data_IF_182575945818
#
_entry.id   IF_182575945818
#
_cell.length_a   1.000
_cell.length_b   1.000
_cell.length_c   1.000
_cell.angle_alpha   90.00
_cell.angle_beta   90.00
_cell.angle_gamma   90.00
#
_symmetry.space_group_name_H-M   'P 1'
#
loop_
_entity.id
_entity.type
_entity.pdbx_description
1 polymer ?
#
# COMPACT_ATOMS: atom_id res chain seq x y z
N UNK A 1 -19.99 -12.19 23.48
CA UNK A 1 -19.36 -11.13 23.46
C UNK A 1 -20.29 -10.27 22.62
N UNK A 2 -20.26 -9.04 23.11
CA UNK A 2 -21.02 -7.81 22.25
C UNK A 2 -20.42 -7.76 21.05
N UNK A 3 -21.27 -7.35 19.80
CA UNK A 3 -20.42 -6.77 18.61
C UNK A 3 -19.35 -5.43 18.70
N UNK A 4 -19.79 -4.68 19.29
CA UNK A 4 -19.26 -3.41 19.80
C UNK A 4 -17.94 -4.27 20.15
N UNK A 5 -17.57 -5.00 21.15
CA UNK A 5 -15.87 -5.46 21.58
C UNK A 5 -15.36 -6.39 20.78
N UNK A 6 -15.68 -6.72 19.54
CA UNK A 6 -15.85 -7.72 18.73
C UNK A 6 -14.83 -6.74 17.42
N UNK A 7 -15.74 -5.38 17.30
CA UNK A 7 -15.45 -4.15 16.57
C UNK A 7 -13.95 -3.77 17.06
N UNK A 8 -13.84 -3.26 18.55
CA UNK A 8 -13.10 -3.02 19.33
C UNK A 8 -11.39 -3.85 18.82
N UNK A 9 -11.42 -4.83 18.69
CA UNK A 9 -11.24 -5.74 19.00
C UNK A 9 -10.01 -5.82 17.23
N UNK A 10 -10.56 -5.68 16.39
CA UNK A 10 -10.64 -5.25 14.85
C UNK A 10 -9.80 -4.30 14.79
N UNK A 11 -10.34 -3.10 15.25
CA UNK A 11 -9.68 -1.61 15.10
C UNK A 11 -8.66 -1.56 16.03
N UNK A 12 -8.32 -2.37 17.11
CA UNK A 12 -6.79 -2.33 17.95
C UNK A 12 -5.99 -2.74 16.96
N UNK A 13 -6.70 -4.48 16.66
CA UNK A 13 -4.99 -5.32 15.44
C UNK A 13 -5.09 -4.54 14.22
N UNK A 14 -5.64 -3.83 13.64
CA UNK A 14 -5.69 -2.52 12.23
C UNK A 14 -4.08 -1.92 12.68
N UNK A 15 -4.46 -1.11 13.70
CA UNK A 15 -3.79 -0.18 14.49
C UNK A 15 -2.10 -0.81 14.47
N UNK A 16 -2.33 -1.53 15.55
CA UNK A 16 -1.18 -2.49 15.89
C UNK A 16 0.12 -3.10 14.53
N UNK A 17 -1.38 -3.55 13.92
CA UNK A 17 -0.55 -3.86 12.26
C UNK A 17 0.22 -2.78 11.64
N UNK A 18 -0.30 -1.83 11.65
CA UNK A 18 -0.24 -0.42 10.74
C UNK A 18 1.02 0.01 11.78
N UNK A 19 1.02 0.41 12.91
CA UNK A 19 2.18 0.37 13.52
C UNK A 19 3.59 -0.34 13.76
N UNK A 20 3.41 -1.62 12.75
CA UNK A 20 4.79 -2.45 13.04
C UNK A 20 4.83 -2.53 11.77
N UNK A 21 4.23 -2.42 10.13
CA UNK A 21 4.85 -1.95 9.53
C UNK A 21 5.54 -0.90 9.08
N UNK A 22 4.84 0.17 9.66
CA UNK A 22 5.59 1.72 9.50
C UNK A 22 6.95 1.60 10.10
N UNK A 23 7.30 0.73 11.41
CA UNK A 23 8.71 0.81 12.09
C UNK A 23 9.20 -0.15 11.14
N UNK A 24 8.74 -1.42 10.42
CA UNK A 24 8.99 -2.05 9.83
C UNK A 24 10.20 -1.74 8.61
N UNK A 25 9.28 -0.86 7.92
CA UNK A 25 9.63 0.00 6.67
C UNK A 25 10.73 1.25 7.08
N UNK A 26 10.66 1.77 8.39
CA UNK A 26 11.60 2.71 8.69
C UNK A 26 12.70 2.05 9.21
N UNK A 27 13.15 1.13 9.31
CA UNK A 27 14.31 0.30 9.49
C UNK A 27 15.21 0.34 8.65
N UNK A 28 14.74 -0.37 7.37
CA UNK A 28 15.24 0.13 5.87
C UNK A 28 15.21 1.82 5.23
N UNK A 29 15.20 2.49 6.02
CA UNK A 29 15.14 4.03 5.48
C UNK A 29 13.97 4.55 4.44
N UNK A 30 12.56 3.37 4.59
CA UNK A 30 11.94 3.62 3.89
C UNK A 30 10.47 4.85 4.31
N UNK A 31 9.77 5.55 4.43
CA UNK A 31 8.61 6.00 4.73
C UNK A 31 7.44 4.80 4.07
N UNK A 32 6.36 4.56 5.13
CA UNK A 32 5.30 3.51 4.54
C UNK A 32 4.64 4.04 3.42
N UNK A 33 4.41 5.10 3.34
CA UNK A 33 4.06 5.13 1.56
C UNK A 33 4.59 5.28 0.64
N UNK A 34 6.18 4.49 0.47
CA UNK A 34 7.18 5.12 -0.25
C UNK A 34 7.69 3.61 -0.95
N UNK A 35 6.90 2.65 -0.51
CA UNK A 35 7.09 1.37 -0.95
C UNK A 35 6.35 1.05 -2.25
N UNK A 36 4.65 1.58 -1.91
CA UNK A 36 3.83 1.58 -3.07
C UNK A 36 4.54 1.97 -4.21
N UNK A 37 5.00 3.47 -4.21
CA UNK A 37 5.80 4.13 -5.77
C UNK A 37 6.78 3.51 -6.30
N UNK A 38 7.69 2.84 -5.00
CA UNK A 38 8.78 2.29 -5.98
C UNK A 38 8.29 0.65 -6.25
N UNK A 39 7.22 0.11 -5.71
CA UNK A 39 6.45 -1.14 -6.39
C UNK A 39 6.05 -0.71 -7.97
N UNK A 40 5.34 0.68 -8.04
CA UNK A 40 4.59 0.49 -9.10
C UNK A 40 5.84 0.94 -10.62
N UNK A 41 6.46 1.45 -9.99
CA UNK A 41 7.91 2.15 -10.62
C UNK A 41 8.96 1.15 -11.29
N UNK A 42 8.85 -0.35 -10.41
CA UNK A 42 10.01 -1.09 -10.68
C UNK A 42 9.11 -2.21 -11.79
N UNK A 43 7.33 -2.20 -11.24
CA UNK A 43 6.63 -2.69 -12.33
C UNK A 43 6.44 -1.96 -14.00
N UNK A 44 6.50 -0.62 -13.70
CA UNK A 44 6.12 0.14 -15.13
C UNK A 44 7.54 1.28 -15.03
N UNK A 45 8.53 0.49 -15.48
CA UNK A 45 10.03 1.68 -15.95
C UNK A 45 9.63 2.87 -16.74
N UNK A 46 9.78 4.01 -16.81
CA UNK A 46 9.70 5.05 -17.65
C UNK A 46 8.45 5.21 -17.70
N UNK A 47 7.57 5.24 -15.88
CA UNK A 47 6.35 5.92 -15.94
C UNK A 47 6.59 7.30 -15.56
N UNK A 48 5.47 8.05 -15.58
CA UNK A 48 5.46 9.44 -15.11
C UNK A 48 5.05 9.27 -13.73
N UNK A 49 5.60 10.82 -12.95
CA UNK A 49 4.50 11.35 -11.58
C UNK A 49 3.41 10.70 -11.85
N UNK A 50 2.28 11.36 -13.01
CA UNK A 50 0.86 11.41 -13.07
C UNK A 50 0.59 10.26 -12.84
N UNK A 51 1.37 9.35 -13.72
CA UNK A 51 0.66 7.56 -13.89
C UNK A 51 1.08 7.28 -12.58
N UNK A 52 1.81 7.63 -11.67
CA UNK A 52 2.11 7.11 -10.25
C UNK A 52 0.76 7.54 -9.49
N UNK A 53 0.44 9.11 -9.35
CA UNK A 53 -0.37 9.61 -8.92
C UNK A 53 -1.95 8.65 -9.05
N UNK A 54 -1.96 8.90 -10.52
CA UNK A 54 -3.39 7.88 -10.53
C UNK A 54 -3.55 6.81 -10.14
N UNK A 55 -2.61 5.94 -10.40
CA UNK A 55 -2.38 4.28 -9.90
C UNK A 55 -2.84 4.16 -8.37
N UNK A 56 -1.68 4.91 -7.51
CA UNK A 56 -1.92 5.38 -6.27
C UNK A 56 -2.88 5.80 -5.61
N UNK A 57 -3.81 6.37 -6.62
CA UNK A 57 -4.73 7.11 -6.31
C UNK A 57 -4.47 8.53 -5.00
N UNK A 58 -3.46 9.07 -5.13
CA UNK A 58 -2.93 10.14 -3.89
C UNK A 58 -2.66 11.35 -5.09
N UNK A 59 -2.66 12.52 -4.10
CA UNK A 59 -2.04 13.97 -5.17
C UNK A 59 -0.78 13.89 -5.59
N UNK A 60 -0.91 14.54 -6.90
CA UNK A 60 0.53 14.52 -8.01
C UNK A 60 0.97 15.36 -6.85
N UNK A 61 0.94 16.48 -5.70
CA UNK A 61 2.02 16.55 -4.88
C UNK A 61 2.75 16.03 -4.19
N UNK A 62 2.08 15.02 -3.92
CA UNK A 62 2.58 13.95 -2.73
C UNK A 62 3.74 13.18 -3.23
N UNK A 63 2.88 12.71 -4.83
CA UNK A 63 3.95 11.78 -5.70
C UNK A 63 5.47 12.51 -5.84
N UNK A 64 5.22 14.15 -6.09
CA UNK A 64 6.45 14.40 -6.15
C UNK A 64 7.29 14.78 -5.16
N UNK A 65 6.88 15.37 -3.80
CA UNK A 65 7.65 14.93 -2.48
C UNK A 65 8.34 13.99 -2.51
N UNK A 66 7.43 12.34 -2.49
CA UNK A 66 8.01 11.48 -1.96
C UNK A 66 9.03 10.79 -3.36
N UNK A 67 8.67 10.84 -4.58
CA UNK A 67 9.83 11.07 -5.68
C UNK A 67 11.30 11.58 -5.69
N UNK A 68 10.80 12.84 -5.47
CA UNK A 68 12.08 13.98 -4.95
C UNK A 68 12.94 12.97 -3.77
N UNK A 69 12.35 12.70 -2.62
CA UNK A 69 12.93 12.04 -1.39
C UNK A 69 13.50 10.54 -2.18
N UNK A 70 13.12 9.83 -2.41
CA UNK A 70 13.53 8.79 -3.13
C UNK A 70 14.48 9.04 -4.16
N UNK A 71 14.33 9.93 -4.89
CA UNK A 71 15.45 10.25 -5.82
C UNK A 71 17.23 11.00 -5.12
N UNK A 72 16.65 11.17 -3.55
CA UNK A 72 17.44 11.68 -3.40
C UNK A 72 18.30 11.18 -2.28
N UNK A 73 17.47 9.86 -1.77
CA UNK A 73 18.08 8.60 -0.96
C UNK A 73 18.98 7.51 -1.99
N UNK A 74 18.65 8.04 -3.28
CA UNK A 74 19.57 6.76 -4.59
C UNK A 74 18.30 5.95 -5.24
N UNK A 75 17.39 5.44 -4.64
CA UNK A 75 16.36 4.89 -5.10
C UNK A 75 15.56 4.45 -6.29
N UNK A 76 15.95 5.51 -7.02
CA UNK A 76 14.89 6.15 -8.08
C UNK A 76 16.04 6.99 -9.07
N UNK A 77 15.76 7.01 -10.37
CA UNK A 77 16.41 7.84 -11.28
C UNK A 77 15.13 8.75 -11.95
N UNK A 78 15.76 9.96 -12.15
CA UNK A 78 14.79 10.97 -13.49
C UNK A 78 15.48 10.81 -14.51
N UNK A 79 14.75 10.46 -15.47
CA UNK A 79 14.83 10.87 -16.92
C UNK A 79 14.38 12.07 -17.60
N UNK A 80 14.71 13.10 -18.22
CA UNK A 80 13.89 13.58 -19.77
C UNK A 80 13.52 12.98 -20.81
N UNK A 81 12.61 13.25 -20.55
CA UNK A 81 11.58 12.85 -21.83
C UNK A 81 12.07 12.79 -23.42
N UNK A 82 12.36 12.32 -24.50
CA UNK A 82 13.70 12.71 -25.49
C UNK A 82 12.42 12.99 -25.73
N UNK A 83 10.88 13.28 -26.51
CA UNK A 83 9.99 13.58 -27.27
C UNK A 83 8.97 14.32 -26.11
N UNK A 84 9.20 14.78 -25.24
CA UNK A 84 8.43 15.79 -24.36
C UNK A 84 9.35 16.22 -22.80
N UNK A 85 10.27 17.55 -23.48
CA UNK A 85 11.39 17.57 -22.47
C UNK A 85 10.77 18.08 -20.85
N UNK A 86 9.16 18.62 -21.04
CA UNK A 86 8.68 18.92 -19.80
C UNK A 86 8.32 17.48 -18.64
N UNK A 87 8.26 16.35 -19.90
CA UNK A 87 7.81 15.20 -18.66
C UNK A 87 9.50 14.65 -18.78
N UNK A 88 9.06 13.94 -16.70
CA UNK A 88 9.87 12.98 -16.63
C UNK A 88 9.52 11.76 -16.41
N UNK A 89 11.07 10.88 -17.10
CA UNK A 89 10.60 9.63 -16.99
C UNK A 89 11.25 8.47 -15.33
N UNK A 90 10.19 8.17 -14.60
CA UNK A 90 11.01 7.70 -13.46
C UNK A 90 11.99 6.09 -13.50
N UNK A 91 12.32 5.60 -12.88
CA UNK A 91 12.75 4.01 -13.51
C UNK A 91 13.36 3.77 -12.19
N UNK A 92 13.47 3.02 -11.05
CA UNK A 92 14.06 2.42 -10.29
C UNK A 92 15.46 1.77 -10.16
N UNK A 93 16.54 1.99 -9.23
CA UNK A 93 17.77 1.95 -9.49
C UNK A 93 17.48 0.71 -8.73
N UNK A 94 19.38 0.13 -8.68
CA UNK A 94 19.86 -1.32 -7.96
C UNK A 94 19.36 -1.07 -6.78
N UNK A 95 19.35 0.00 -6.59
CA UNK A 95 19.81 0.23 -4.77
C UNK A 95 18.12 0.10 -4.22
N UNK A 96 17.57 0.93 -4.54
CA UNK A 96 15.85 1.03 -4.88
C UNK A 96 15.35 -0.53 -4.59
N UNK A 97 15.33 -1.66 -5.75
CA UNK A 97 15.05 -2.80 -5.83
C UNK A 97 15.53 -3.88 -4.89
N UNK A 98 16.86 -3.50 -3.85
CA UNK A 98 17.67 -3.91 -2.89
C UNK A 98 16.82 -3.12 -1.65
N UNK A 99 16.73 -2.45 -1.13
CA UNK A 99 15.60 -1.83 -0.14
C UNK A 99 14.66 -2.15 -0.48
N UNK A 100 13.67 -2.55 -1.62
CA UNK A 100 12.52 -2.85 -1.44
C UNK A 100 12.39 -4.67 -0.89
N UNK A 101 12.92 -5.16 -1.84
CA UNK A 101 13.39 -6.41 -0.89
C UNK A 101 13.76 -6.72 -0.02
N UNK A 102 14.21 -5.83 1.11
CA UNK A 102 14.32 -6.05 2.45
C UNK A 102 13.02 -5.40 3.06
N UNK A 103 12.69 -4.49 2.62
CA UNK A 103 11.59 -4.04 3.42
C UNK A 103 10.53 -4.81 3.21
N UNK A 104 10.17 -6.06 2.25
CA UNK A 104 9.11 -7.14 2.00
C UNK A 104 9.37 -8.17 2.72
N UNK A 105 10.53 -8.44 2.64
CA UNK A 105 10.99 -10.06 3.57
C UNK A 105 10.87 -9.21 5.02
N UNK A 106 11.09 -8.02 5.46
CA UNK A 106 10.45 -7.51 6.93
C UNK A 106 9.40 -7.41 7.16
N UNK A 107 8.34 -7.16 6.16
CA UNK A 107 6.81 -6.82 6.02
C UNK A 107 6.50 -8.84 6.53
N UNK A 108 6.77 -9.05 5.66
CA UNK A 108 6.66 -11.08 5.44
C UNK A 108 7.19 -11.88 6.94
N UNK A 109 8.27 -10.92 7.70
CA UNK A 109 8.21 -11.83 8.82
C UNK A 109 7.24 -11.26 10.07
N UNK A 110 6.96 -9.45 9.92
CA UNK A 110 6.03 -9.26 10.82
C UNK A 110 4.70 -10.12 10.61
N UNK A 111 4.45 -10.24 9.35
CA UNK A 111 3.11 -10.93 9.24
C UNK A 111 3.19 -12.25 9.77
N UNK A 112 4.24 -12.48 9.14
CA UNK A 112 4.57 -14.39 10.26
C UNK A 112 4.75 -14.44 11.44
N UNK A 113 4.78 -13.68 12.54
CA UNK A 113 4.98 -13.78 13.76
C UNK A 113 3.62 -13.30 14.29
N UNK A 114 2.71 -12.61 13.40
CA UNK A 114 1.37 -11.77 13.77
C UNK A 114 0.00 -13.40 13.50
N UNK A 115 0.73 -14.81 13.24
CA UNK A 115 -0.22 -15.79 12.88
C UNK A 115 0.85 -16.95 13.62
N UNK A 116 1.51 -16.70 14.69
CA UNK A 116 2.65 -17.53 14.97
C UNK A 116 1.70 -18.68 15.87
N UNK A 117 1.89 -19.67 15.93
CA UNK A 117 0.79 -21.04 16.63
C UNK A 117 -0.51 -21.03 16.22
N UNK A 118 -0.99 -20.82 14.93
CA UNK A 118 -1.98 -20.69 14.43
C UNK A 118 -2.33 -22.44 13.54
N UNK A 119 -2.69 -23.30 13.67
CA UNK A 119 -2.92 -24.52 12.70
C UNK A 119 -3.85 -23.67 10.88
N UNK A 120 -2.88 -24.68 9.99
CA UNK A 120 -3.85 -24.51 8.88
C UNK A 120 -5.41 -24.46 8.68
N UNK A 121 -6.00 -25.14 9.50
CA UNK A 121 -7.32 -25.19 9.60
C UNK A 121 -8.00 -23.78 10.57
N UNK A 122 -6.98 -23.02 11.22
CA UNK A 122 -7.77 -21.92 11.84
C UNK A 122 -7.19 -20.52 11.00
N UNK A 123 -6.40 -20.59 10.24
CA UNK A 123 -6.03 -19.85 9.26
C UNK A 123 -7.16 -19.54 8.15
N UNK A 124 -7.04 -20.88 7.91
CA UNK A 124 -8.33 -20.73 6.68
C UNK A 124 -9.85 -20.77 7.42
N UNK A 125 -10.32 -20.80 8.29
CA UNK A 125 -11.72 -20.66 9.26
C UNK A 125 -11.34 -18.89 9.57
N UNK A 126 -10.37 -18.33 10.14
CA UNK A 126 -10.24 -16.71 10.11
C UNK A 126 -10.16 -15.94 8.67
N UNK A 127 -9.92 -16.49 7.95
CA UNK A 127 -9.68 -15.92 5.89
C UNK A 127 -11.02 -15.67 5.72
N UNK A 128 -12.21 -17.17 6.26
CA UNK A 128 -13.60 -17.23 5.84
C UNK A 128 -14.47 -16.07 6.27
N UNK A 129 -14.18 -16.06 7.82
CA UNK A 129 -14.77 -14.91 8.53
C UNK A 129 -14.52 -13.69 7.73
N UNK A 130 -13.03 -13.61 7.68
CA UNK A 130 -12.87 -11.69 7.07
C UNK A 130 -14.04 -11.54 5.80
N UNK A 131 -13.49 -13.14 5.10
CA UNK A 131 -14.72 -13.18 3.74
C UNK A 131 -15.92 -12.70 3.79
N UNK A 132 -16.79 -13.06 4.60
CA UNK A 132 -18.49 -12.80 4.78
C UNK A 132 -18.35 -11.77 5.31
N UNK A 133 -17.80 -11.02 6.66
CA UNK A 133 -17.48 -9.45 7.10
C UNK A 133 -17.49 -8.72 5.79
N UNK A 134 -16.61 -8.98 5.08
CA UNK A 134 -16.20 -8.50 4.02
C UNK A 134 -17.42 -7.68 2.71
N UNK A 135 -18.35 -9.32 2.22
CA UNK A 135 -19.20 -9.51 2.06
C UNK A 135 -20.43 -8.69 2.26
N UNK A 136 -20.72 -9.11 3.47
CA UNK A 136 -22.09 -8.54 4.58
C UNK A 136 -21.94 -6.93 4.71
N UNK A 137 -20.50 -6.22 4.49
CA UNK A 137 -20.64 -4.79 4.42
C UNK A 137 -20.34 -4.36 2.84
N UNK A 138 -20.00 -5.10 1.98
CA UNK A 138 -20.07 -4.40 0.33
C UNK A 138 -21.52 -5.18 -0.47
N UNK A 139 -21.76 -5.88 0.25
CA UNK A 139 -22.63 -6.77 -0.61
C UNK A 139 -22.43 -7.23 -1.63
N UNK A 140 -21.23 -7.26 -2.21
CA UNK A 140 -20.80 -7.25 -3.46
C UNK A 140 -20.23 -9.58 -3.50
N UNK A 141 -20.96 -10.19 -4.05
CA UNK A 141 -20.95 -11.68 -4.24
C UNK A 141 -19.61 -12.50 -5.41
N UNK A 142 -18.84 -11.40 -5.61
CA UNK A 142 -18.22 -12.16 -6.58
C UNK A 142 -16.46 -12.03 -6.55
N UNK A 143 -16.05 -10.76 -5.78
CA UNK A 143 -14.79 -10.28 -5.86
C UNK A 143 -13.83 -9.77 -4.53
N UNK A 144 -14.67 -10.51 -3.33
CA UNK A 144 -13.96 -10.53 -2.10
C UNK A 144 -12.41 -10.61 -1.79
N UNK A 145 -12.05 -11.36 -2.45
CA UNK A 145 -11.01 -11.86 -2.69
C UNK A 145 -10.03 -10.67 -3.86
N UNK A 146 -10.44 -10.17 -4.66
CA UNK A 146 -9.88 -9.43 -5.95
C UNK A 146 -9.10 -8.48 -5.38
N UNK A 147 -7.71 -7.90 -6.08
CA UNK A 147 -7.25 -6.61 -6.01
C UNK A 147 -7.96 -5.85 -6.61
N UNK A 148 -8.62 -6.08 -7.51
CA UNK A 148 -9.62 -5.32 -7.70
C UNK A 148 -10.71 -4.15 -6.95
N UNK A 149 -10.95 -5.47 -5.84
CA UNK A 149 -12.37 -4.73 -5.07
C UNK A 149 -11.43 -3.65 -3.62
N UNK A 150 -10.41 -4.04 -3.45
CA UNK A 150 -9.61 -3.07 -2.77
C UNK A 150 -8.80 -1.54 -3.03
N UNK A 151 -8.85 -2.18 -4.61
CA UNK A 151 -9.08 -0.57 -5.64
C UNK A 151 -10.09 0.15 -5.77
N UNK A 152 -11.11 -0.62 -5.53
CA UNK A 152 -12.14 0.21 -5.48
C UNK A 152 -12.63 1.00 -4.25
N UNK A 153 -12.24 0.32 -3.42
CA UNK A 153 -13.04 0.52 -1.97
C UNK A 153 -11.82 1.95 -1.58
N UNK A 154 -10.24 1.41 -2.23
CA UNK A 154 -9.82 2.97 -1.67
C UNK A 154 -9.93 4.06 -2.80
N UNK A 155 -10.76 4.01 -3.87
CA UNK A 155 -11.39 5.40 -4.90
C UNK A 155 -12.35 5.82 -4.02
N UNK A 156 -13.21 4.89 -3.19
CA UNK A 156 -15.10 5.18 -2.50
C UNK A 156 -14.25 6.54 -1.66
N UNK A 157 -12.95 5.77 -0.81
CA UNK A 157 -12.74 6.45 0.89
C UNK A 157 -12.18 7.59 -0.07
N UNK A 158 -11.47 7.68 -0.88
CA UNK A 158 -10.87 9.19 -1.27
C UNK A 158 -11.81 10.49 -1.67
N UNK A 159 -12.86 9.97 -2.48
CA UNK A 159 -14.32 10.32 -3.45
C UNK A 159 -14.63 11.16 -2.37
N UNK A 160 -14.83 10.25 -0.85
CA UNK A 160 -15.87 10.77 0.16
C UNK A 160 -15.02 11.82 1.11
N UNK A 161 -13.32 11.46 1.01
CA UNK A 161 -12.33 12.68 1.77
C UNK A 161 -12.97 13.74 0.83
N UNK A 162 -12.42 14.07 -0.36
CA UNK A 162 -12.73 14.81 -1.46
C UNK A 162 -13.82 15.90 -1.04
N UNK A 163 -14.79 15.12 -1.27
CA UNK A 163 -16.14 16.04 -0.72
C UNK A 163 -16.32 16.89 1.00
N UNK A 164 -15.41 16.04 1.54
CA UNK A 164 -15.76 16.33 3.39
C UNK A 164 -14.52 17.53 2.83
N UNK A 165 -13.65 17.75 2.31
CA UNK A 165 -12.87 18.91 2.49
C UNK A 165 -13.47 20.08 1.65
N UNK A 166 -14.73 20.11 1.11
CA UNK A 166 -15.37 20.95 0.12
C UNK A 166 -16.39 22.05 1.03
N UNK A 167 -16.83 20.58 2.36
CA UNK A 167 -17.64 21.42 2.55
C UNK A 167 -17.40 21.97 3.91
#
# INVERSE_FOLDING_TARGET
>A
MELHELMGKLHKLELVQQLAHRRGAQEHGLYFGQMPVLDFIAANPGCTQVQVADHLRVSPASIALSTKRLQKAGYLTKEVDAENLRCKRLYISEEGRRVCAMCRERLDQIDAVAFQGFSEEELEAFSSFFDRVTLNMTGETENVVSGELFGHLCRELDAIEKEAKKS
#
